data_IF_616524144752
#
_entry.id   IF_616524144752
#
_cell.length_a   1.000
_cell.length_b   1.000
_cell.length_c   1.000
_cell.angle_alpha   90.00
_cell.angle_beta   90.00
_cell.angle_gamma   90.00
#
_symmetry.space_group_name_H-M   'P 1'
#
loop_
_entity.id
_entity.type
_entity.pdbx_description
1 polymer ?
#
# COMPACT_ATOMS: atom_id res chain seq x y z
N UNK A 1 14.25 -0.94 -23.05
CA UNK A 1 13.77 -1.44 -22.10
C UNK A 1 12.39 -0.61 -22.24
N UNK A 2 11.09 -1.08 -22.04
CA UNK A 2 9.90 -0.26 -22.50
C UNK A 2 9.64 -0.30 -20.68
N UNK A 3 8.94 0.55 -20.00
CA UNK A 3 8.66 0.17 -18.53
C UNK A 3 7.04 1.07 -18.47
N UNK A 4 5.98 -0.01 -18.87
CA UNK A 4 4.46 0.52 -17.93
C UNK A 4 3.89 0.57 -16.87
N UNK A 5 3.86 1.64 -16.18
CA UNK A 5 3.44 2.72 -14.78
C UNK A 5 2.21 2.50 -14.79
N UNK A 6 1.49 1.78 -13.93
CA UNK A 6 0.12 1.63 -13.47
C UNK A 6 -0.41 0.58 -14.72
N UNK A 7 0.01 -0.14 -15.02
CA UNK A 7 -0.71 -1.37 -15.91
C UNK A 7 -1.81 -2.05 -15.64
N UNK A 8 -2.48 -1.87 -14.77
CA UNK A 8 -3.61 -2.28 -14.34
C UNK A 8 -4.92 -1.68 -14.14
N UNK A 9 -4.33 -0.56 -15.32
CA UNK A 9 -5.58 0.60 -16.25
C UNK A 9 -5.87 -0.02 -17.18
N UNK A 10 -5.28 -0.55 -17.90
CA UNK A 10 -5.58 -1.93 -18.94
C UNK A 10 -7.09 -2.64 -18.85
N UNK A 11 -7.27 -2.77 -17.46
CA UNK A 11 -7.98 -3.96 -17.11
C UNK A 11 -9.37 -2.47 -16.88
N UNK A 12 -9.43 -1.56 -15.14
CA UNK A 12 -9.80 -1.28 -15.07
C UNK A 12 -10.78 0.29 -15.84
N UNK A 13 -10.00 0.74 -16.59
CA UNK A 13 -10.09 1.86 -17.17
C UNK A 13 -10.27 1.89 -19.26
N UNK A 14 -11.25 1.01 -18.85
CA UNK A 14 -11.14 0.15 -20.50
C UNK A 14 -12.11 1.38 -21.50
N UNK A 15 -12.80 2.91 -20.49
CA UNK A 15 -13.92 3.17 -21.25
C UNK A 15 -13.10 5.10 -21.83
N UNK A 16 -11.93 4.57 -20.96
CA UNK A 16 -11.17 6.17 -20.90
C UNK A 16 -9.81 5.84 -22.20
N UNK A 17 -9.81 4.61 -22.08
CA UNK A 17 -8.05 4.61 -22.88
C UNK A 17 -8.12 3.37 -24.21
N UNK A 18 -8.94 3.67 -25.58
CA UNK A 18 -8.90 2.61 -26.19
C UNK A 18 -7.87 2.95 -26.95
N UNK A 19 -6.72 3.27 -26.72
CA UNK A 19 -5.57 3.51 -26.95
C UNK A 19 -4.15 2.47 -25.83
N UNK A 20 -4.96 1.99 -25.02
CA UNK A 20 -4.16 1.51 -24.23
C UNK A 20 -4.56 -0.20 -24.35
N UNK A 21 -5.80 -0.22 -24.40
CA UNK A 21 -6.76 -1.79 -24.85
C UNK A 21 -5.71 -1.92 -25.86
N UNK A 22 -5.64 -1.29 -26.62
CA UNK A 22 -4.88 -1.72 -28.40
C UNK A 22 -3.35 -1.76 -28.07
N UNK A 23 -2.49 -1.37 -27.37
CA UNK A 23 -1.38 -1.20 -27.00
C UNK A 23 -0.57 -2.70 -27.22
N UNK A 24 -1.05 -3.62 -27.00
CA UNK A 24 0.09 -4.98 -27.42
C UNK A 24 0.41 -5.13 -28.91
N UNK A 25 -0.65 -4.93 -29.45
CA UNK A 25 -0.36 -5.45 -31.00
C UNK A 25 0.00 -4.02 -31.62
N UNK A 26 0.44 -2.93 -31.01
CA UNK A 26 1.13 -1.85 -31.27
C UNK A 26 2.65 -2.41 -31.13
N UNK A 27 2.95 -3.00 -29.97
CA UNK A 27 4.07 -3.36 -29.15
C UNK A 27 4.74 -4.42 -29.90
N UNK A 28 4.14 -5.02 -30.65
CA UNK A 28 4.55 -6.49 -31.09
C UNK A 28 5.75 -6.09 -32.18
N UNK A 29 5.91 -4.92 -32.66
CA UNK A 29 6.80 -4.66 -33.77
C UNK A 29 8.34 -3.98 -33.03
N UNK A 30 7.99 -3.86 -31.63
CA UNK A 30 8.80 -3.41 -31.03
C UNK A 30 9.86 -4.82 -30.00
N UNK A 31 8.80 -5.80 -30.19
CA UNK A 31 9.73 -6.98 -29.69
C UNK A 31 10.02 -7.93 -30.69
N UNK A 32 10.62 -7.28 -32.22
CA UNK A 32 10.89 -8.46 -33.12
C UNK A 32 12.51 -8.48 -33.41
N UNK A 33 13.06 -7.38 -33.47
CA UNK A 33 14.72 -7.24 -33.12
C UNK A 33 15.02 -6.05 -32.95
N UNK A 34 15.94 -6.13 -32.05
CA UNK A 34 16.42 -7.00 -31.09
C UNK A 34 15.33 -6.70 -30.06
N UNK A 35 14.65 -8.22 -29.21
CA UNK A 35 13.40 -7.61 -28.56
C UNK A 35 13.69 -6.84 -27.22
N UNK A 36 12.91 -6.17 -27.02
CA UNK A 36 12.99 -4.71 -25.94
C UNK A 36 12.15 -5.75 -24.77
N UNK A 37 12.84 -5.97 -23.74
CA UNK A 37 12.47 -6.56 -22.32
C UNK A 37 11.23 -5.45 -22.11
N UNK A 38 10.16 -5.72 -21.25
CA UNK A 38 8.98 -4.74 -21.08
C UNK A 38 9.12 -4.88 -19.29
N UNK A 39 8.91 -4.15 -18.66
CA UNK A 39 8.59 -3.95 -17.44
C UNK A 39 7.24 -3.28 -16.79
N UNK A 40 6.03 -4.30 -16.36
CA UNK A 40 4.85 -3.71 -15.79
C UNK A 40 4.73 -3.57 -14.44
N UNK A 41 4.48 -1.69 -14.01
CA UNK A 41 4.49 -1.72 -12.45
C UNK A 41 2.88 -1.56 -12.29
N UNK A 42 2.83 -1.57 -11.31
CA UNK A 42 1.42 -1.91 -10.26
C UNK A 42 1.06 -1.65 -8.96
N UNK A 43 0.88 -0.89 -8.41
CA UNK A 43 0.50 -0.77 -6.63
C UNK A 43 -0.76 -1.58 -6.11
N UNK A 44 -1.46 -1.91 -7.36
CA UNK A 44 -2.94 -2.16 -6.82
C UNK A 44 -3.45 -3.36 -7.58
N UNK A 45 -2.62 -4.33 -8.80
CA UNK A 45 -3.61 -5.51 -9.20
C UNK A 45 -3.26 -6.45 -7.91
N UNK A 46 -5.44 -7.26 -8.23
CA UNK A 46 -5.35 -8.00 -7.31
C UNK A 46 -5.11 -9.28 -8.10
N UNK A 47 -4.54 -10.55 -6.97
CA UNK A 47 -4.07 -11.86 -7.66
C UNK A 47 -5.21 -12.26 -9.05
N UNK A 48 -6.20 -12.75 -8.75
CA UNK A 48 -7.53 -12.84 -9.46
C UNK A 48 -7.13 -11.95 -10.82
N UNK A 49 -7.03 -10.77 -11.00
CA UNK A 49 -7.23 -10.46 -12.33
C UNK A 49 -5.72 -10.28 -13.37
N UNK A 50 -4.70 -10.82 -12.43
CA UNK A 50 -3.62 -10.89 -13.05
C UNK A 50 -3.31 -11.74 -14.09
N UNK A 51 -3.73 -12.76 -14.67
CA UNK A 51 -4.33 -13.49 -15.82
C UNK A 51 -4.93 -12.50 -16.59
N UNK A 52 -5.86 -11.60 -16.30
CA UNK A 52 -6.82 -11.15 -17.40
C UNK A 52 -5.34 -9.80 -18.08
N UNK A 53 -4.55 -9.59 -16.80
CA UNK A 53 -3.51 -8.41 -17.20
C UNK A 53 -2.77 -8.91 -18.80
N UNK A 54 -1.83 -10.09 -17.87
CA UNK A 54 -1.50 -10.60 -18.83
C UNK A 54 -1.77 -11.36 -20.65
N UNK A 55 -3.52 -11.33 -20.36
CA UNK A 55 -4.01 -11.74 -21.70
C UNK A 55 -3.82 -10.24 -22.11
N UNK A 56 -4.55 -9.39 -21.59
CA UNK A 56 -3.88 -7.74 -22.50
C UNK A 56 -2.73 -7.51 -22.81
N UNK A 57 -1.71 -8.46 -22.06
CA UNK A 57 -0.48 -7.97 -22.31
C UNK A 57 0.04 -8.70 -23.11
N UNK A 58 -0.28 -9.83 -23.74
CA UNK A 58 -0.17 -11.35 -24.94
C UNK A 58 1.03 -12.07 -24.28
N UNK A 59 1.37 -11.92 -23.09
CA UNK A 59 1.84 -12.82 -22.02
C UNK A 59 1.29 -14.25 -21.90
N UNK A 60 1.28 -14.81 -22.53
CA UNK A 60 0.46 -16.22 -22.25
C UNK A 60 0.61 -17.34 -22.17
N UNK A 61 2.05 -17.54 -21.98
CA UNK A 61 2.98 -18.32 -21.91
C UNK A 61 3.90 -18.31 -20.72
N UNK A 62 3.83 -19.03 -19.81
CA UNK A 62 4.10 -18.83 -18.25
C UNK A 62 6.26 -18.91 -18.37
N UNK A 63 6.64 -19.23 -19.78
CA UNK A 63 7.54 -18.94 -19.67
C UNK A 63 8.42 -17.90 -20.02
N UNK A 64 7.08 -17.17 -21.05
CA UNK A 64 7.35 -15.44 -21.38
C UNK A 64 7.24 -14.61 -20.13
N UNK A 65 6.79 -14.36 -18.86
CA UNK A 65 7.14 -13.61 -17.94
C UNK A 65 7.42 -13.97 -16.76
N UNK A 66 7.87 -13.11 -15.91
CA UNK A 66 8.34 -13.18 -14.37
C UNK A 66 7.46 -11.98 -13.39
N UNK A 67 6.55 -12.54 -12.51
CA UNK A 67 5.54 -12.07 -11.71
C UNK A 67 6.89 -11.88 -10.59
N UNK A 68 6.70 -10.32 -9.66
CA UNK A 68 7.20 -10.35 -8.49
C UNK A 68 6.13 -9.61 -7.92
N UNK A 69 5.66 -10.30 -6.87
CA UNK A 69 4.54 -9.21 -5.67
C UNK A 69 5.15 -9.34 -4.37
N UNK A 70 4.57 -7.97 -3.55
CA UNK A 70 4.85 -7.82 -2.61
C UNK A 70 3.11 -7.44 -2.10
N UNK A 71 3.29 -7.85 -0.76
CA UNK A 71 1.78 -7.62 0.09
C UNK A 71 0.89 -5.67 -0.16
N UNK A 72 -0.05 -6.03 -0.91
CA UNK A 72 -0.53 -4.61 -1.44
C UNK A 72 -1.48 -3.53 -0.04
N UNK A 73 -1.60 -4.67 0.85
CA UNK A 73 -2.34 -4.10 1.70
C UNK A 73 -1.16 -3.57 3.37
N UNK A 74 -1.62 -2.13 3.14
CA UNK A 74 -1.29 -1.56 4.21
C UNK A 74 -1.37 -2.16 5.79
N UNK A 75 -0.90 -2.96 6.56
CA UNK A 75 -1.31 -3.48 7.84
C UNK A 75 -1.13 -2.00 8.86
N UNK A 76 -0.29 -1.12 8.91
CA UNK A 76 0.14 -0.05 9.83
C UNK A 76 -1.29 1.11 9.83
N UNK A 77 -2.69 0.80 8.41
CA UNK A 77 -3.37 1.82 9.00
C UNK A 77 -4.45 1.35 9.87
N UNK A 78 -5.27 2.27 10.65
CA UNK A 78 -6.51 1.83 11.29
C UNK A 78 -7.73 1.94 9.97
N UNK A 79 -8.22 0.94 10.16
CA UNK A 79 -9.24 0.77 8.72
C UNK A 79 -10.80 0.82 9.77
N UNK A 80 -11.30 2.19 8.83
CA UNK A 80 -12.81 1.87 9.01
C UNK A 80 -14.05 2.39 7.82
N UNK A 81 -15.05 2.05 8.43
CA UNK A 81 -16.56 1.74 7.43
C UNK A 81 -17.67 2.90 8.44
N UNK A 82 -18.24 4.00 7.93
CA UNK A 82 -19.05 4.63 8.42
C UNK A 82 -19.91 4.88 7.38
N UNK A 83 -21.23 4.58 7.91
CA UNK A 83 -22.65 5.01 7.22
C UNK A 83 -22.91 5.81 7.84
N UNK A 84 -23.58 7.35 7.15
CA UNK A 84 -24.07 8.90 7.82
C UNK A 84 -24.42 9.79 6.69
N UNK A 85 -24.92 11.01 7.44
CA UNK A 85 -25.36 11.76 6.57
C UNK A 85 -24.19 13.15 6.43
N UNK A 86 -24.02 13.83 5.52
CA UNK A 86 -23.15 14.83 4.96
C UNK A 86 -22.73 15.73 6.52
N UNK A 87 -23.65 16.42 6.88
CA UNK A 87 -23.56 16.86 8.62
C UNK A 87 -22.91 15.79 9.80
N UNK A 88 -22.97 14.36 9.42
CA UNK A 88 -22.56 13.83 10.54
C UNK A 88 -20.81 13.29 10.01
N UNK A 89 -20.43 13.82 8.86
CA UNK A 89 -19.34 13.73 8.16
C UNK A 89 -18.31 15.41 8.72
N UNK A 90 -19.02 16.52 8.51
CA UNK A 90 -19.00 17.73 8.88
C UNK A 90 -18.54 17.66 10.25
N UNK A 91 -19.40 17.01 11.46
CA UNK A 91 -19.16 16.98 12.59
C UNK A 91 -18.00 16.33 12.95
N UNK A 92 -17.73 15.11 12.15
CA UNK A 92 -16.59 14.36 12.14
C UNK A 92 -15.50 14.65 11.99
N UNK A 93 -14.95 15.32 10.82
CA UNK A 93 -14.06 16.23 10.26
C UNK A 93 -13.75 17.31 10.90
N UNK A 94 -14.72 18.12 11.76
CA UNK A 94 -15.21 19.41 12.93
C UNK A 94 -13.79 18.79 13.90
N UNK A 95 -14.22 17.81 14.25
CA UNK A 95 -13.77 17.53 15.38
C UNK A 95 -12.31 17.18 15.49
N UNK A 96 -11.94 16.25 14.52
CA UNK A 96 -10.06 16.08 14.15
C UNK A 96 -9.62 16.67 13.69
N UNK A 97 -10.48 18.47 13.05
CA UNK A 97 -9.56 19.68 12.36
C UNK A 97 -9.62 20.11 13.71
N UNK A 98 -10.11 20.42 14.87
CA UNK A 98 -9.80 20.99 16.54
C UNK A 98 -8.54 20.27 16.72
N UNK A 99 -8.42 19.03 17.03
CA UNK A 99 -7.46 18.35 17.46
C UNK A 99 -6.06 18.39 17.17
N UNK A 100 -6.43 18.33 15.77
CA UNK A 100 -4.89 18.36 15.14
C UNK A 100 -4.59 20.18 15.15
N UNK A 101 -5.29 21.19 15.46
CA UNK A 101 -4.48 22.36 15.62
C UNK A 101 -4.32 22.98 17.11
N UNK A 102 -5.00 22.18 17.86
CA UNK A 102 -4.56 22.21 19.66
C UNK A 102 -3.54 21.71 19.48
N UNK A 103 -2.86 20.24 19.24
CA UNK A 103 -1.95 19.62 18.94
C UNK A 103 -0.47 20.50 18.48
N UNK A 104 -0.98 21.32 17.55
CA UNK A 104 -0.10 21.81 16.59
C UNK A 104 0.83 21.28 15.87
N UNK A 105 0.15 19.76 15.31
CA UNK A 105 0.24 18.97 14.36
C UNK A 105 0.53 19.19 12.85
N UNK A 106 1.37 19.10 12.08
CA UNK A 106 1.58 19.81 10.85
C UNK A 106 0.94 18.11 10.24
N UNK A 107 0.55 17.71 10.71
CA UNK A 107 -0.84 16.64 9.97
C UNK A 107 -1.82 16.84 9.17
N UNK A 108 -2.18 16.39 8.44
CA UNK A 108 -3.31 16.61 7.33
C UNK A 108 -4.28 16.11 7.13
N UNK A 109 -5.63 15.93 6.99
CA UNK A 109 -6.81 14.95 6.30
C UNK A 109 -7.00 16.05 4.37
N UNK A 110 -7.11 14.13 3.82
CA UNK A 110 -7.43 14.14 2.67
C UNK A 110 -9.23 13.42 2.51
N UNK A 111 -9.99 14.18 2.05
CA UNK A 111 -11.43 13.77 1.54
C UNK A 111 -11.46 13.67 0.36
N UNK A 112 -11.84 12.27 -0.11
CA UNK A 112 -12.13 11.77 -1.46
C UNK A 112 -13.36 12.02 -1.84
N UNK A 113 -14.28 11.92 -3.14
CA UNK A 113 -15.64 12.01 -2.84
C UNK A 113 -15.44 11.81 -4.41
N UNK A 114 -16.77 11.14 -4.99
CA UNK A 114 -17.29 10.40 -6.37
C UNK A 114 -17.38 10.95 -7.25
N UNK A 115 -17.97 12.92 -6.92
CA UNK A 115 -18.18 13.54 -7.96
C UNK A 115 -17.57 14.85 -7.81
N UNK A 116 -17.55 15.83 -8.68
CA UNK A 116 -17.53 17.24 -8.86
C UNK A 116 -18.25 18.10 -7.82
N UNK A 117 -19.29 17.26 -7.89
CA UNK A 117 -20.34 18.04 -7.05
C UNK A 117 -20.47 18.09 -5.93
N UNK A 118 -19.91 16.69 -5.75
CA UNK A 118 -19.75 16.54 -3.96
C UNK A 118 -18.55 17.31 -3.22
N UNK A 119 -17.56 17.22 -4.24
CA UNK A 119 -16.63 18.11 -3.98
C UNK A 119 -16.91 19.88 -3.49
N UNK A 120 -17.35 20.18 -4.71
CA UNK A 120 -18.08 21.89 -4.68
C UNK A 120 -19.11 21.82 -3.00
N UNK A 121 -19.90 21.03 -2.83
CA UNK A 121 -20.66 20.86 -1.90
C UNK A 121 -19.96 20.56 -0.51
N UNK A 122 -18.85 19.83 -0.14
CA UNK A 122 -18.46 19.45 1.00
C UNK A 122 -17.58 20.25 1.33
N UNK A 123 -16.54 20.75 0.52
CA UNK A 123 -15.90 22.17 0.38
C UNK A 123 -16.20 22.97 1.41
N UNK A 124 -17.32 23.83 0.65
CA UNK A 124 -18.40 24.83 0.91
C UNK A 124 -18.65 24.82 2.13
N UNK A 125 -19.07 23.80 2.39
CA UNK A 125 -19.85 23.19 4.27
C UNK A 125 -18.98 23.61 5.04
N UNK A 126 -17.61 22.63 4.71
CA UNK A 126 -16.44 22.15 5.41
C UNK A 126 -15.65 23.65 5.89
N UNK A 127 -15.54 24.69 4.86
CA UNK A 127 -14.59 26.21 4.99
C UNK A 127 -15.79 27.05 5.81
N UNK A 128 -17.15 27.18 5.90
CA UNK A 128 -18.05 27.53 6.43
C UNK A 128 -17.90 26.80 8.33
N UNK A 129 -17.67 25.65 8.26
CA UNK A 129 -17.71 25.07 9.80
C UNK A 129 -16.62 25.19 10.45
N UNK A 130 -15.41 25.22 9.98
CA UNK A 130 -13.98 25.39 9.74
C UNK A 130 -13.54 26.74 10.34
N UNK A 131 -14.54 27.36 10.00
CA UNK A 131 -14.23 29.03 10.08
C UNK A 131 -13.04 29.27 9.17
N UNK A 132 -12.93 28.99 7.55
CA UNK A 132 -12.05 29.26 6.86
C UNK A 132 -12.92 30.19 5.60
N UNK A 133 -11.99 31.37 5.43
CA UNK A 133 -13.19 32.25 4.04
C UNK A 133 -13.08 31.27 2.65
N UNK A 134 -12.28 30.40 2.88
CA UNK A 134 -11.99 29.42 1.32
C UNK A 134 -11.76 28.07 1.87
N UNK A 135 -12.32 26.85 0.83
CA UNK A 135 -12.15 25.76 1.19
C UNK A 135 -10.70 25.27 0.18
N UNK A 136 -10.09 24.19 0.57
CA UNK A 136 -8.96 23.80 -0.25
C UNK A 136 -9.62 22.31 -1.37
N UNK A 137 -10.08 22.70 -2.26
CA UNK A 137 -10.64 21.58 -3.13
C UNK A 137 -10.03 20.94 -4.37
N UNK A 138 -9.61 19.70 -5.08
CA UNK A 138 -9.42 20.03 -6.66
C UNK A 138 -10.10 19.44 -6.71
N UNK A 139 -10.48 19.26 -8.13
CA UNK A 139 -11.74 18.23 -8.64
C UNK A 139 -10.95 18.28 -10.49
N UNK A 140 -11.48 17.12 -11.13
CA UNK A 140 -10.91 17.16 -12.48
C UNK A 140 -10.94 18.25 -13.88
N UNK A 141 -11.68 19.19 -13.27
CA UNK A 141 -11.92 20.68 -14.43
C UNK A 141 -10.80 21.57 -14.00
N UNK A 142 -9.99 21.44 -12.68
CA UNK A 142 -9.00 22.47 -12.13
C UNK A 142 -8.27 21.88 -13.33
N UNK A 143 -7.35 23.44 -13.20
CA UNK A 143 -6.24 23.84 -14.38
C UNK A 143 -5.00 23.04 -13.44
N UNK A 144 -3.54 22.68 -13.85
CA UNK A 144 -2.73 22.07 -13.62
C UNK A 144 -2.22 23.26 -12.39
N UNK A 145 -2.44 24.91 -12.83
CA UNK A 145 -2.07 25.82 -11.17
C UNK A 145 -2.49 26.10 -10.76
N UNK A 146 -3.99 25.67 -10.55
CA UNK A 146 -4.90 26.15 -9.45
C UNK A 146 -4.89 24.74 -8.59
N UNK A 147 -4.63 23.60 -9.07
CA UNK A 147 -4.23 22.06 -8.50
C UNK A 147 -3.10 22.17 -7.45
N UNK A 148 -2.00 22.90 -8.35
CA UNK A 148 -0.76 23.26 -7.71
C UNK A 148 -0.60 24.41 -6.71
N UNK A 149 -1.75 25.31 -7.06
CA UNK A 149 -1.47 26.37 -5.84
C UNK A 149 -2.34 25.94 -4.40
N UNK A 150 -3.49 25.37 -4.97
CA UNK A 150 -4.06 24.25 -3.88
C UNK A 150 -3.31 23.87 -3.03
N UNK A 151 -3.19 22.98 -3.66
CA UNK A 151 -1.69 21.60 -3.12
C UNK A 151 -0.71 22.34 -1.87
N UNK A 152 0.21 23.73 -2.39
CA UNK A 152 0.86 24.23 -1.82
C UNK A 152 0.48 24.88 -0.70
N UNK A 153 -0.83 25.31 -0.73
CA UNK A 153 -1.55 25.84 0.54
C UNK A 153 -1.88 25.03 1.51
N UNK A 154 -2.24 23.70 0.97
CA UNK A 154 -2.52 22.58 1.66
C UNK A 154 -1.63 22.07 2.41
N UNK A 155 -0.19 21.93 1.51
CA UNK A 155 0.40 21.62 2.42
C UNK A 155 1.83 22.50 2.81
N UNK A 156 1.34 24.08 3.36
CA UNK A 156 2.01 24.77 4.59
C UNK A 156 0.88 24.89 5.38
N UNK A 157 -0.32 24.45 5.10
CA UNK A 157 -1.15 24.48 6.18
C UNK A 157 -1.69 25.70 6.26
N UNK A 158 -1.47 26.71 6.03
CA UNK A 158 -1.64 27.89 6.25
C UNK A 158 -3.32 28.74 6.31
N UNK A 159 -4.01 27.77 4.99
CA UNK A 159 -5.34 27.97 4.93
C UNK A 159 -6.41 27.15 5.50
N UNK A 160 -5.96 25.77 5.44
CA UNK A 160 -6.19 24.76 6.25
C UNK A 160 -5.50 23.14 6.03
N UNK A 161 -5.64 22.59 7.03
CA UNK A 161 -5.58 21.37 7.25
C UNK A 161 -5.96 20.06 6.32
N UNK A 162 -7.57 20.59 5.64
CA UNK A 162 -8.38 19.77 4.84
C UNK A 162 -7.94 19.89 3.58
N UNK A 163 -8.22 18.89 2.73
CA UNK A 163 -8.03 19.10 0.99
C UNK A 163 -9.40 18.04 0.80
N UNK A 164 -10.05 18.24 0.23
CA UNK A 164 -11.19 17.64 -0.65
C UNK A 164 -11.08 17.43 -1.73
N UNK A 165 -11.05 16.10 -2.50
CA UNK A 165 -10.70 16.08 -3.61
C UNK A 165 -11.94 15.12 -4.55
N UNK A 166 -12.02 15.12 -5.93
CA UNK A 166 -12.23 13.81 -6.57
C UNK A 166 -10.79 12.46 -7.00
N UNK A 167 -11.29 11.80 -7.24
CA UNK A 167 -10.00 10.37 -7.54
C UNK A 167 -9.28 10.78 -8.57
N UNK A 168 -9.23 12.29 -9.08
CA UNK A 168 -7.96 13.07 -10.45
C UNK A 168 -6.32 13.03 -9.47
N UNK A 169 -6.86 13.63 -7.86
CA UNK A 169 -5.79 13.53 -7.29
C UNK A 169 -4.99 12.51 -7.05
N UNK A 170 -5.25 10.85 -7.42
CA UNK A 170 -4.56 10.01 -7.53
C UNK A 170 -3.00 10.03 -7.48
N UNK A 171 -2.79 10.65 -8.66
CA UNK A 171 -1.37 10.67 -9.57
C UNK A 171 -0.93 11.64 -9.05
N UNK A 172 0.38 11.31 -8.53
CA UNK A 172 1.66 12.10 -7.98
C UNK A 172 1.54 12.95 -6.92
N UNK A 173 0.53 12.73 -5.55
CA UNK A 173 0.07 13.30 -4.88
C UNK A 173 0.76 12.61 -3.59
N UNK A 174 2.38 12.93 -3.44
CA UNK A 174 2.90 12.65 -2.29
C UNK A 174 3.10 13.33 -0.98
N UNK A 175 2.69 13.07 -0.14
CA UNK A 175 2.94 14.26 1.45
C UNK A 175 2.94 12.85 2.52
N UNK A 176 4.51 13.22 2.96
CA UNK A 176 4.06 12.01 4.17
C UNK A 176 3.15 12.16 5.68
N UNK A 177 3.11 13.33 5.88
CA UNK A 177 1.92 13.35 7.33
C UNK A 177 0.12 13.67 7.16
N UNK A 178 0.20 12.74 6.16
CA UNK A 178 -1.58 12.29 5.90
C UNK A 178 -2.05 11.67 6.76
N UNK A 179 -2.78 12.00 7.73
CA UNK A 179 -2.95 11.20 9.03
C UNK A 179 -4.63 10.68 8.59
N UNK A 180 -5.65 11.29 8.23
CA UNK A 180 -6.44 11.08 8.04
C UNK A 180 -7.07 11.03 6.10
N UNK A 181 -7.25 10.00 5.49
CA UNK A 181 -8.15 9.52 4.24
C UNK A 181 -9.14 9.22 4.78
N UNK A 182 -10.11 9.90 3.78
CA UNK A 182 -11.63 10.20 4.00
C UNK A 182 -12.11 9.70 2.37
N UNK A 183 -13.09 8.64 2.26
CA UNK A 183 -13.65 8.19 1.20
C UNK A 183 -15.12 8.61 1.59
N UNK A 184 -15.63 9.84 0.79
CA UNK A 184 -16.82 10.57 1.02
C UNK A 184 -17.60 9.83 -0.15
N UNK A 185 -18.49 8.95 0.06
CA UNK A 185 -18.85 8.05 -1.48
C UNK A 185 -19.20 6.60 -1.61
N UNK A 186 -19.04 5.90 -2.62
CA UNK A 186 -18.62 4.30 -2.66
C UNK A 186 -17.80 3.83 -2.81
N UNK A 187 -16.27 4.80 -2.99
CA UNK A 187 -15.19 4.11 -3.22
C UNK A 187 -14.98 3.49 -4.46
N UNK A 188 -16.12 3.63 -5.25
CA UNK A 188 -16.09 2.85 -6.29
C UNK A 188 -15.80 1.46 -6.90
N UNK A 189 -14.32 1.34 -6.11
CA UNK A 189 -14.09 -0.25 -6.22
C UNK A 189 -13.09 -0.25 -5.36
N UNK A 190 -12.53 -1.36 -5.33
CA UNK A 190 -10.79 -2.26 -4.10
C UNK A 190 -9.88 -1.50 -4.47
N UNK A 191 -9.46 -0.93 -6.11
CA UNK A 191 -8.13 -0.38 -6.44
C UNK A 191 -7.95 0.58 -5.89
N UNK A 192 -8.91 1.44 -6.45
CA UNK A 192 -9.37 2.94 -5.91
C UNK A 192 -9.42 3.35 -5.08
N UNK A 193 -10.18 2.68 -3.97
CA UNK A 193 -10.42 2.55 -2.45
C UNK A 193 -8.80 2.80 -1.84
N UNK A 194 -8.34 1.55 -2.10
CA UNK A 194 -6.89 1.15 -1.80
C UNK A 194 -5.98 1.77 -1.87
N UNK A 195 -6.09 2.33 -3.22
CA UNK A 195 -4.89 3.97 -3.91
C UNK A 195 -5.13 4.68 -2.82
N UNK A 196 -6.33 5.41 -2.55
CA UNK A 196 -6.65 6.44 -1.62
C UNK A 196 -6.34 6.37 0.07
N UNK A 197 -6.94 5.20 0.09
CA UNK A 197 -6.35 4.77 1.83
C UNK A 197 -4.79 4.74 1.95
N UNK A 198 -3.66 4.11 0.50
CA UNK A 198 -2.52 4.00 0.87
C UNK A 198 -1.99 5.28 0.91
N UNK A 199 -2.89 6.94 1.00
CA UNK A 199 -1.97 7.88 0.86
C UNK A 199 -1.82 8.35 2.55
N UNK A 200 -2.96 7.87 3.45
CA UNK A 200 -2.46 8.16 4.75
C UNK A 200 -1.08 7.35 5.54
N UNK A 201 -0.42 8.00 6.50
CA UNK A 201 1.06 7.43 7.44
C UNK A 201 1.73 6.87 6.39
N UNK A 202 2.23 8.43 5.38
CA UNK A 202 3.55 7.42 4.73
C UNK A 202 4.82 7.88 5.11
N UNK A 203 4.56 8.52 6.24
CA UNK A 203 5.58 8.85 7.28
C UNK A 203 6.06 7.58 8.56
N UNK A 204 5.11 6.37 8.46
CA UNK A 204 4.69 5.25 9.06
C UNK A 204 4.74 5.30 10.54
N UNK A 205 4.25 6.75 11.03
CA UNK A 205 3.61 7.28 12.59
C UNK A 205 2.10 6.56 12.15
N UNK A 206 1.74 5.95 11.63
CA UNK A 206 -0.01 5.46 11.23
C UNK A 206 -0.61 6.46 10.93
N UNK A 207 -1.74 5.97 10.53
CA UNK A 207 -2.99 6.87 9.78
C UNK A 207 -4.28 6.02 10.13
N UNK A 208 -5.43 6.52 9.89
CA UNK A 208 -6.69 6.55 9.74
C UNK A 208 -7.28 6.62 8.24
N UNK A 209 -7.68 5.42 7.52
CA UNK A 209 -8.41 5.14 6.43
C UNK A 209 -10.11 4.73 6.45
N UNK A 210 -10.92 5.51 6.17
CA UNK A 210 -12.19 5.24 6.23
C UNK A 210 -12.75 5.85 5.13
N UNK A 211 -13.72 4.38 5.12
CA UNK A 211 -14.90 5.03 3.66
C UNK A 211 -16.17 5.62 4.56
N UNK A 212 -16.49 6.06 4.43
CA UNK A 212 -17.80 7.28 4.76
C UNK A 212 -18.85 6.53 3.91
N UNK A 213 -19.92 6.48 3.84
CA UNK A 213 -20.89 5.74 2.89
C UNK A 213 -22.55 6.88 3.45
N UNK A 214 -22.33 7.78 2.43
CA UNK A 214 -24.22 8.56 2.45
C UNK A 214 -25.20 7.52 2.27
N UNK A 215 -26.36 8.13 2.88
CA UNK A 215 -27.36 7.19 3.00
C UNK A 215 -27.93 7.03 1.63
N UNK A 216 -28.31 5.93 1.17
CA UNK A 216 -28.68 5.31 -0.32
C UNK A 216 -27.44 5.13 -1.38
N UNK A 217 -26.21 5.57 -0.84
CA UNK A 217 -24.88 5.44 -1.81
C UNK A 217 -25.21 3.94 -2.28
N UNK A 218 -25.01 3.51 -3.49
CA UNK A 218 -24.51 2.13 -4.20
C UNK A 218 -23.66 1.53 -3.81
N UNK A 219 -23.25 0.57 -3.43
CA UNK A 219 -21.16 0.38 -3.07
C UNK A 219 -20.97 -1.13 -4.62
N UNK A 220 -20.12 -1.08 -4.80
CA UNK A 220 -19.79 -1.89 -5.84
C UNK A 220 -19.82 -3.38 -5.46
N UNK A 221 -19.80 -4.31 -5.83
CA UNK A 221 -20.23 -5.79 -5.87
C UNK A 221 -18.70 -6.56 -4.91
N UNK A 222 -17.30 -6.11 -5.42
CA UNK A 222 -16.15 -6.02 -4.77
C UNK A 222 -16.10 -5.79 -3.26
N UNK A 223 -16.73 -4.59 -2.98
CA UNK A 223 -16.57 -3.97 -2.08
C UNK A 223 -17.90 -3.98 -0.99
N UNK A 224 -18.85 -5.12 -1.67
CA UNK A 224 -19.71 -5.07 -0.39
C UNK A 224 -19.19 -5.67 0.63
N UNK A 225 -18.58 -6.87 0.66
CA UNK A 225 -18.20 -7.76 1.93
C UNK A 225 -17.60 -6.42 3.07
N UNK A 226 -16.48 -5.41 2.61
CA UNK A 226 -15.94 -4.44 3.84
C UNK A 226 -16.88 -3.64 3.33
N UNK A 227 -18.08 -3.25 3.04
CA UNK A 227 -18.57 -1.97 3.46
C UNK A 227 -19.57 -2.51 4.40
N UNK A 228 -19.88 -3.85 4.51
CA UNK A 228 -21.23 -4.79 5.38
C UNK A 228 -20.98 -4.66 6.41
N UNK A 229 -19.29 -4.28 7.33
CA UNK A 229 -18.87 -4.22 8.41
C UNK A 229 -18.98 -5.60 9.39
N UNK A 230 -19.52 -6.76 8.58
CA UNK A 230 -19.75 -8.01 9.53
C UNK A 230 -18.29 -8.84 10.05
N UNK A 231 -17.39 -8.20 9.18
CA UNK A 231 -15.89 -9.02 9.48
C UNK A 231 -14.65 -7.77 9.67
N UNK A 232 -13.76 -7.94 9.88
CA UNK A 232 -12.43 -7.35 10.18
C UNK A 232 -12.44 -6.94 9.03
N UNK A 233 -11.83 -5.80 8.90
CA UNK A 233 -11.86 -4.69 8.10
C UNK A 233 -11.10 -4.90 7.21
N UNK A 234 -9.59 -5.04 8.21
CA UNK A 234 -8.11 -5.51 7.80
C UNK A 234 -8.05 -7.25 6.64
N UNK A 235 -9.24 -7.75 7.03
CA UNK A 235 -9.54 -9.42 6.64
C UNK A 235 -10.09 -9.03 5.30
N UNK A 236 -10.97 -8.42 5.39
CA UNK A 236 -12.31 -8.08 3.96
C UNK A 236 -11.03 -7.32 2.78
N UNK A 237 -10.56 -6.35 2.83
CA UNK A 237 -9.84 -5.48 2.23
C UNK A 237 -8.69 -6.26 1.84
N UNK A 238 -7.97 -6.81 2.52
CA UNK A 238 -6.40 -8.12 2.21
C UNK A 238 -6.74 -9.44 1.79
N UNK A 239 -8.34 -9.91 1.40
CA UNK A 239 -8.93 -11.28 0.95
C UNK A 239 -8.95 -10.29 -0.30
N UNK A 240 -9.16 -9.04 -0.48
CA UNK A 240 -9.71 -8.00 -1.63
C UNK A 240 -8.38 -8.21 -2.37
N UNK A 241 -7.51 -7.45 -2.12
CA UNK A 241 -6.35 -7.14 -2.93
C UNK A 241 -5.48 -8.02 -2.94
N UNK A 242 -4.79 -9.43 -2.15
CA UNK A 242 -4.47 -9.76 -1.66
C UNK A 242 -4.48 -11.06 -1.96
N UNK A 243 -5.72 -11.30 -2.14
CA UNK A 243 -6.16 -13.20 -2.31
C UNK A 243 -6.33 -13.72 -0.75
N UNK A 244 -5.52 -13.35 0.14
CA UNK A 244 -5.59 -13.93 1.44
C UNK A 244 -5.41 -12.72 2.66
N UNK A 245 -6.76 -12.79 3.32
CA UNK A 245 -7.14 -11.96 4.37
C UNK A 245 -6.35 -12.11 6.00
N UNK A 246 -5.89 -10.96 6.68
CA UNK A 246 -5.80 -11.55 8.29
C UNK A 246 -6.31 -10.18 9.10
N UNK A 247 -7.13 -11.19 10.21
CA UNK A 247 -7.64 -9.74 11.06
C UNK A 247 -6.43 -9.53 11.81
N UNK A 248 -6.65 -7.76 12.12
CA UNK A 248 -6.03 -6.69 12.75
C UNK A 248 -4.98 -7.47 13.73
N UNK A 249 -5.51 -8.15 14.50
CA UNK A 249 -4.57 -8.59 15.70
C UNK A 249 -3.78 -9.94 14.64
N UNK A 250 -4.14 -10.63 13.95
CA UNK A 250 -2.55 -11.59 13.28
C UNK A 250 -2.29 -10.81 12.42
N UNK A 251 -2.49 -9.87 11.88
CA UNK A 251 -1.73 -8.72 11.16
C UNK A 251 -0.85 -7.72 11.86
N UNK A 252 -0.99 -7.50 13.46
CA UNK A 252 -0.13 -6.62 13.56
C UNK A 252 -0.85 -5.58 13.69
N UNK A 253 -1.87 -5.04 12.89
CA UNK A 253 -2.64 -3.93 12.47
C UNK A 253 -3.37 -3.35 13.90
N UNK A 254 -3.33 -1.60 13.44
CA UNK A 254 -4.49 -1.35 14.24
C UNK A 254 -5.92 -1.36 14.87
N UNK A 255 -6.42 -1.49 15.60
CA UNK A 255 -8.25 -2.26 15.45
C UNK A 255 -8.64 -1.16 14.86
N UNK A 256 -9.44 -2.13 13.70
CA UNK A 256 -10.26 -1.27 12.71
C UNK A 256 -11.92 -1.10 13.71
N UNK A 257 -12.80 -0.52 13.06
CA UNK A 257 -13.56 0.18 14.23
C UNK A 257 -14.67 -1.08 14.47
N UNK A 258 -14.78 -2.09 12.99
CA UNK A 258 -15.29 -3.49 13.76
C UNK A 258 -14.86 -4.17 14.83
N UNK A 259 -13.75 -4.52 14.63
CA UNK A 259 -12.59 -5.70 15.68
C UNK A 259 -12.66 -4.11 17.08
N UNK A 260 -12.35 -2.99 17.18
CA UNK A 260 -13.05 -2.13 18.37
C UNK A 260 -14.22 -2.17 19.07
N UNK A 261 -15.15 -2.06 17.87
CA UNK A 261 -16.92 -2.39 18.63
C UNK A 261 -17.68 -4.13 19.23
N UNK A 262 -16.26 -4.78 18.59
CA UNK A 262 -16.26 -6.29 19.01
C UNK A 262 -15.63 -6.29 20.44
N UNK A 263 -15.14 -5.84 21.39
CA UNK A 263 -14.04 -5.71 22.41
C UNK A 263 -15.43 -5.21 23.64
N UNK A 264 -15.59 -6.60 24.04
CA UNK A 264 -15.53 -6.23 25.29
C UNK A 264 -14.85 -7.57 26.24
N UNK A 265 -13.75 -7.34 27.33
CA UNK A 265 -13.16 -7.98 27.79
C UNK A 265 -11.88 -8.53 26.95
N UNK A 266 -10.91 -7.68 27.11
CA UNK A 266 -9.41 -8.58 27.13
C UNK A 266 -8.67 -7.23 28.09
N UNK A 267 -9.17 -6.98 29.47
CA UNK A 267 -8.29 -6.12 29.87
C UNK A 267 -8.16 -7.02 31.13
N UNK A 268 -7.45 -8.11 31.13
CA UNK A 268 -6.45 -9.04 32.55
C UNK A 268 -5.68 -9.55 31.70
N UNK A 269 -4.08 -9.44 32.07
CA UNK A 269 -3.21 -10.39 32.25
C UNK A 269 -2.70 -10.41 30.91
N UNK A 270 -1.58 -8.95 30.56
CA UNK A 270 0.07 -9.06 30.14
C UNK A 270 0.32 -8.63 31.43
N UNK A 271 1.43 -9.35 32.21
CA UNK A 271 2.01 -8.39 33.32
C UNK A 271 2.77 -7.49 32.75
N UNK A 272 3.12 -6.31 33.04
CA UNK A 272 3.87 -5.54 32.83
C UNK A 272 5.39 -5.69 33.31
N UNK A 273 5.90 -5.20 32.28
CA UNK A 273 7.61 -5.49 31.99
C UNK A 273 8.01 -4.09 32.84
N UNK A 274 8.02 -4.22 34.37
CA UNK A 274 8.82 -3.44 35.24
C UNK A 274 10.19 -3.70 34.89
N UNK A 275 10.84 -2.94 34.58
CA UNK A 275 12.47 -3.24 34.63
C UNK A 275 12.88 -3.15 35.92
N UNK A 276 13.89 -4.21 36.54
CA UNK A 276 14.60 -3.90 37.44
C UNK A 276 15.69 -5.33 37.27
N UNK A 277 17.06 -4.80 38.07
CA UNK A 277 18.38 -5.24 37.28
C UNK A 277 19.07 -7.21 38.34
N UNK A 278 19.72 -7.56 37.82
CA UNK A 278 20.89 -8.11 38.18
C UNK A 278 20.91 -9.74 39.05
N UNK A 279 21.32 -10.42 39.65
CA UNK A 279 21.83 -11.71 38.51
C UNK A 279 21.94 -12.52 39.40
N UNK A 280 21.53 -14.31 38.96
CA UNK A 280 22.22 -15.10 39.89
C UNK A 280 22.13 -16.12 38.72
N UNK A 281 23.13 -17.36 39.23
CA UNK A 281 23.91 -18.27 38.83
C UNK A 281 23.14 -19.29 39.16
N UNK A 282 22.72 -20.71 38.71
CA UNK A 282 23.58 -21.62 38.81
C UNK A 282 22.43 -23.11 37.95
N UNK A 283 23.33 -23.82 37.53
CA UNK A 283 23.19 -25.05 36.96
C UNK A 283 21.82 -25.89 37.06
N UNK A 284 21.43 -26.85 35.83
CA UNK A 284 20.51 -27.72 36.09
C UNK A 284 20.32 -28.22 34.77
N UNK A 285 20.90 -29.37 34.14
CA UNK A 285 20.38 -29.92 32.76
C UNK A 285 18.66 -31.25 33.76
N UNK A 286 18.25 -30.86 32.79
CA UNK A 286 17.30 -32.18 32.13
C UNK A 286 16.38 -32.07 31.17
N UNK A 287 16.68 -32.95 30.50
CA UNK A 287 17.07 -33.15 29.06
C UNK A 287 15.27 -33.19 28.41
N UNK A 288 14.75 -32.20 27.81
CA UNK A 288 13.80 -32.41 27.15
C UNK A 288 13.89 -31.94 25.68
N UNK A 289 12.87 -32.83 24.60
CA UNK A 289 13.42 -33.36 23.48
C UNK A 289 13.54 -31.82 22.23
N UNK A 290 14.49 -32.02 21.29
CA UNK A 290 14.65 -31.05 20.32
C UNK A 290 13.06 -30.19 19.53
N UNK A 291 12.99 -29.19 20.05
CA UNK A 291 12.02 -28.22 18.93
C UNK A 291 12.98 -27.46 18.64
N UNK A 292 13.52 -28.01 17.17
CA UNK A 292 13.90 -26.77 16.37
C UNK A 292 14.00 -25.15 16.23
N UNK A 293 14.65 -24.25 16.61
CA UNK A 293 14.07 -23.10 16.66
C UNK A 293 14.11 -23.18 14.78
N UNK A 294 13.09 -22.66 14.57
CA UNK A 294 12.77 -21.90 13.37
C UNK A 294 13.18 -20.46 13.43
N UNK A 295 14.32 -19.79 13.41
CA UNK A 295 14.81 -18.46 13.36
C UNK A 295 13.43 -17.95 12.03
N UNK A 296 12.85 -16.41 13.21
CA UNK A 296 11.87 -15.99 11.81
C UNK A 296 13.14 -15.25 11.13
N UNK A 297 12.69 -15.87 9.33
CA UNK A 297 13.08 -14.58 8.16
C UNK A 297 12.56 -13.60 8.38
N UNK A 298 12.94 -12.36 9.05
CA UNK A 298 12.52 -11.47 8.71
C UNK A 298 12.48 -10.56 7.02
N UNK A 299 11.13 -10.35 6.92
CA UNK A 299 11.55 -9.99 5.28
C UNK A 299 12.20 -8.67 5.37
N UNK A 300 12.41 -9.13 4.29
CA UNK A 300 13.44 -7.96 3.79
C UNK A 300 12.85 -6.37 3.16
N UNK A 301 13.14 -5.56 4.08
CA UNK A 301 12.88 -3.88 3.89
C UNK A 301 12.77 -3.59 2.55
N UNK A 302 11.88 -2.59 2.35
CA UNK A 302 11.58 -1.92 0.98
C UNK A 302 12.94 -1.36 0.39
N UNK A 303 13.80 -1.00 1.54
CA UNK A 303 14.69 0.05 1.40
C UNK A 303 15.97 -1.06 0.91
N UNK A 304 15.87 -2.11 1.67
CA UNK A 304 16.80 -3.05 1.30
C UNK A 304 16.67 -3.95 0.05
N UNK A 305 16.06 -4.00 -0.79
CA UNK A 305 15.55 -4.04 -2.10
C UNK A 305 15.47 -3.47 -3.18
N UNK A 306 15.70 -1.88 -3.22
CA UNK A 306 15.94 -0.78 -3.67
C UNK A 306 17.31 -0.41 -3.94
N UNK A 307 17.68 -0.98 -2.27
CA UNK A 307 19.51 -0.78 -2.52
C UNK A 307 19.81 -2.48 -2.83
N UNK A 308 19.34 -3.40 -3.28
CA UNK A 308 19.71 -4.58 -3.53
C UNK A 308 19.92 -4.29 -5.28
N UNK A 309 19.60 -3.78 -5.88
CA UNK A 309 18.62 -3.63 -7.18
C UNK A 309 20.07 -2.51 -7.86
N UNK A 310 20.36 -1.27 -6.68
CA UNK A 310 21.70 -0.51 -7.06
C UNK A 310 23.31 -1.54 -7.22
N UNK A 311 23.02 -2.69 -6.62
CA UNK A 311 24.60 -2.85 -6.32
C UNK A 311 24.61 -4.48 -7.35
N UNK A 312 23.65 -5.17 -7.68
CA UNK A 312 23.80 -5.90 -8.94
C UNK A 312 24.32 -5.83 -9.52
N UNK A 313 25.68 -6.65 -10.55
CA UNK A 313 25.87 -6.65 -11.56
C UNK A 313 25.06 -7.55 -12.72
N UNK A 314 24.59 -6.57 -14.02
CA UNK A 314 24.10 -8.17 -14.74
C UNK A 314 24.00 -9.51 -14.80
N UNK A 315 25.15 -9.80 -14.67
CA UNK A 315 25.49 -11.54 -14.60
C UNK A 315 25.04 -12.00 -13.50
N UNK A 316 25.70 -10.90 -12.12
CA UNK A 316 24.77 -11.56 -10.77
C UNK A 316 23.10 -11.64 -10.90
N UNK A 317 22.65 -11.30 -11.50
CA UNK A 317 21.11 -11.00 -11.73
C UNK A 317 20.51 -11.99 -12.75
N UNK A 318 21.34 -12.08 -14.14
CA UNK A 318 21.20 -13.40 -14.59
C UNK A 318 21.43 -14.98 -13.73
N UNK A 319 22.10 -15.12 -13.34
CA UNK A 319 22.21 -16.41 -12.57
C UNK A 319 21.76 -16.69 -11.20
N UNK A 320 21.01 -15.48 -10.94
CA UNK A 320 19.58 -15.86 -9.54
C UNK A 320 17.99 -16.77 -10.46
N UNK A 321 18.37 -16.45 -11.90
CA UNK A 321 16.84 -16.12 -12.56
C UNK A 321 17.09 -17.77 -13.15
N UNK A 322 18.11 -18.50 -13.31
CA UNK A 322 18.76 -19.99 -13.68
C UNK A 322 18.78 -20.81 -12.90
N UNK A 323 18.29 -21.77 -12.47
CA UNK A 323 18.24 -23.08 -11.77
C UNK A 323 19.46 -24.02 -12.06
N UNK A 324 19.89 -24.12 -13.56
CA UNK A 324 20.62 -25.09 -13.98
C UNK A 324 21.88 -24.97 -14.32
N UNK A 325 22.16 -23.47 -15.40
CA UNK A 325 22.95 -23.01 -16.00
C UNK A 325 23.60 -21.98 -15.70
N UNK A 326 25.36 -22.09 -14.78
CA UNK A 326 25.87 -20.64 -15.16
C UNK A 326 26.80 -21.03 -13.62
N UNK A 327 27.38 -21.89 -13.59
CA UNK A 327 28.87 -21.89 -12.54
C UNK A 327 30.10 -21.70 -12.84
N UNK A 328 30.88 -21.91 -14.19
CA UNK A 328 32.36 -22.03 -14.89
C UNK A 328 32.53 -20.75 -15.30
N UNK A 329 32.06 -19.70 -14.97
CA UNK A 329 32.79 -18.26 -15.05
C UNK A 329 32.35 -16.91 -13.86
N UNK A 330 31.57 -16.83 -13.15
CA UNK A 330 31.54 -15.94 -12.26
C UNK A 330 30.83 -16.37 -10.55
N UNK A 331 32.30 -16.47 -9.96
CA UNK A 331 31.78 -16.45 -8.46
C UNK A 331 30.96 -15.40 -7.70
N UNK A 332 29.75 -15.83 -7.20
CA UNK A 332 29.32 -14.24 -6.42
C UNK A 332 30.10 -13.57 -5.58
N UNK A 333 31.07 -14.75 -4.60
CA UNK A 333 31.52 -14.34 -3.57
C UNK A 333 32.95 -13.86 -3.94
N UNK A 334 33.20 -13.28 -5.20
CA UNK A 334 34.12 -12.79 -5.90
C UNK A 334 33.90 -11.45 -6.55
N UNK A 335 32.39 -11.12 -6.59
CA UNK A 335 31.90 -9.97 -8.10
C UNK A 335 32.67 -8.73 -6.87
N UNK A 336 33.24 -8.02 -7.81
CA UNK A 336 33.66 -6.39 -7.26
C UNK A 336 32.59 -5.24 -6.86
N UNK A 337 30.83 -6.13 -7.80
CA UNK A 337 30.21 -5.09 -6.61
C UNK A 337 29.44 -5.55 -5.86
N UNK A 338 29.31 -6.66 -5.04
CA UNK A 338 28.88 -7.27 -3.87
C UNK A 338 29.84 -7.02 -3.03
N UNK A 339 30.94 -6.82 -3.66
CA UNK A 339 31.73 -6.24 -1.97
C UNK A 339 32.49 -7.93 -1.00
N UNK A 340 31.92 -8.86 -1.86
CA UNK A 340 32.24 -10.28 -0.66
C UNK A 340 31.12 -10.54 0.24
N UNK A 341 30.20 -9.92 -0.32
CA UNK A 341 28.52 -10.16 0.57
C UNK A 341 27.82 -11.31 -0.47
N UNK A 342 27.43 -12.08 0.85
CA UNK A 342 26.61 -13.08 -0.12
C UNK A 342 25.08 -12.76 -0.04
N UNK A 343 24.59 -13.32 -1.41
CA UNK A 343 23.28 -12.87 -2.26
C UNK A 343 21.90 -13.08 -1.11
N UNK A 344 22.05 -14.25 -0.52
CA UNK A 344 20.82 -14.43 0.36
C UNK A 344 20.38 -13.49 1.60
N UNK A 345 21.31 -13.64 1.60
CA UNK A 345 21.23 -12.67 2.98
C UNK A 345 22.29 -10.93 3.48
N UNK A 346 23.25 -10.97 2.45
CA UNK A 346 24.10 -9.56 2.56
C UNK A 346 24.83 -9.87 3.35
N UNK A 347 25.57 -10.97 4.36
CA UNK A 347 26.59 -11.05 4.95
C UNK A 347 28.22 -10.99 4.18
N UNK A 348 29.45 -10.85 5.18
CA UNK A 348 30.63 -11.12 4.56
C UNK A 348 30.78 -12.87 4.87
N UNK A 349 31.63 -13.16 3.87
CA UNK A 349 32.42 -14.74 4.59
C UNK A 349 31.62 -15.94 3.81
N UNK A 350 31.05 -16.03 3.20
CA UNK A 350 30.07 -16.90 2.83
C UNK A 350 29.64 -16.82 1.66
N UNK A 351 29.40 -17.55 0.82
CA UNK A 351 28.61 -17.80 -0.79
C UNK A 351 27.35 -17.99 -0.36
N UNK A 352 26.37 -17.97 -1.46
CA UNK A 352 25.08 -18.24 -1.20
C UNK A 352 24.76 -19.69 -1.32
N UNK A 353 25.49 -20.54 -1.97
CA UNK A 353 25.14 -21.74 -1.73
C UNK A 353 25.54 -22.55 -0.50
N UNK A 354 26.57 -21.64 0.40
CA UNK A 354 26.41 -21.94 1.60
C UNK A 354 25.59 -21.38 2.84
N UNK A 355 24.56 -20.60 2.36
CA UNK A 355 23.60 -19.88 3.34
C UNK A 355 22.36 -19.92 3.34
N UNK A 356 22.19 -20.13 4.79
CA UNK A 356 21.14 -21.01 5.75
C UNK A 356 19.79 -20.11 5.66
N UNK A 357 20.05 -18.81 4.94
CA UNK A 357 18.61 -17.96 4.55
C UNK A 357 18.12 -19.05 3.33
N UNK A 358 17.08 -19.32 3.40
CA UNK A 358 16.23 -19.73 1.61
C UNK A 358 15.18 -18.82 1.62
N UNK A 359 15.53 -18.31 0.01
CA UNK A 359 14.38 -17.45 -0.67
C UNK A 359 13.46 -18.22 -0.89
N UNK A 360 12.19 -18.60 0.46
CA UNK A 360 11.10 -19.19 -0.69
C UNK A 360 10.31 -18.27 -1.86
N UNK A 361 10.43 -19.34 -2.91
CA UNK A 361 9.43 -19.22 -4.11
C UNK A 361 8.24 -19.58 -3.12
N UNK A 362 7.58 -18.54 -3.45
CA UNK A 362 5.99 -18.68 -3.25
C UNK A 362 4.86 -17.77 -4.35
#
# INVERSE_FOLDING_TARGET
>A
MLVMDEVHTMLVDTSYRDSLVRCPGRLDHLCQDPPVKCVGLTGTLCPKDERALLQQLDCTEDASYQTFRMPTMRTDLRLGVQQGTTKALEKFVKHHYDLLEQEGRVDRMLIFCDTKKQVEALSTQLARTLGHEQSLAVDADMSAEDTRAALEQWRSGTQSLVLVATSCLGAGLDMPNVRKVIWFGSGYNGYTLSQAFGRAGRDRRGGEATLWIPRGTAISEDLQPFASMKRCLTFELGSLLDGEGHICAAAGAPACNVCSMMQPTITARHPSREAHGAPVSHEGQTRAKRAQLMVPSAPIQSDDFNTALLWMCTYCWACSCSRDRLVAHHQPSCCPAMKGRCFRCHCRGHGSGTCQVNLGAS
#
